data_IF_433824023193
#
_entry.id   IF_433824023193
#
_cell.length_a   1.000
_cell.length_b   1.000
_cell.length_c   1.000
_cell.angle_alpha   90.00
_cell.angle_beta   90.00
_cell.angle_gamma   90.00
#
_symmetry.space_group_name_H-M   'P 1'
#
loop_
_entity.id
_entity.type
_entity.pdbx_description
1 polymer ?
#
# COMPACT_ATOMS: atom_id res chain seq x y z
N UNK A 1 3.19 0.91 25.26
CA UNK A 1 2.29 0.25 23.81
C UNK A 1 3.00 -1.20 23.88
N UNK A 2 2.53 -2.48 23.81
CA UNK A 2 3.09 -3.54 23.47
C UNK A 2 4.29 -3.56 22.07
N UNK A 3 5.01 -4.27 21.90
CA UNK A 3 6.27 -4.05 20.82
C UNK A 3 5.08 -4.40 19.81
N UNK A 4 4.50 -5.63 19.66
CA UNK A 4 4.20 -6.04 18.34
C UNK A 4 2.69 -4.84 18.12
N UNK A 5 2.06 -4.33 18.66
CA UNK A 5 1.28 -3.10 18.37
C UNK A 5 2.07 -2.18 18.30
N UNK A 6 2.90 -1.56 18.77
CA UNK A 6 3.91 -0.28 18.12
C UNK A 6 4.39 -0.72 16.75
N UNK A 7 4.89 -1.49 16.48
CA UNK A 7 5.41 -2.02 15.61
C UNK A 7 3.83 -1.85 14.06
N UNK A 8 2.92 -2.42 14.41
CA UNK A 8 1.66 -2.36 13.76
C UNK A 8 1.19 -1.15 13.42
N UNK A 9 1.24 0.14 14.02
CA UNK A 9 0.58 1.38 14.05
C UNK A 9 2.24 1.79 13.64
N UNK A 10 3.28 1.96 13.69
CA UNK A 10 4.32 1.87 12.76
C UNK A 10 4.23 1.85 11.77
N UNK A 11 3.51 0.65 11.21
CA UNK A 11 3.59 -0.07 9.90
C UNK A 11 2.54 0.14 8.74
N UNK A 12 1.63 1.15 9.41
CA UNK A 12 0.25 1.37 9.25
C UNK A 12 0.34 2.49 7.79
N UNK A 13 -0.39 2.02 6.47
CA UNK A 13 -0.89 3.09 5.59
C UNK A 13 -2.47 3.66 6.00
N UNK A 14 -2.16 4.78 6.73
CA UNK A 14 -3.51 4.95 7.44
C UNK A 14 -4.23 5.35 5.99
N UNK A 15 -5.96 4.82 5.83
CA UNK A 15 -6.29 4.62 4.56
C UNK A 15 -7.46 5.97 4.75
N UNK A 16 -7.96 6.54 3.94
CA UNK A 16 -9.07 6.86 3.77
C UNK A 16 -9.62 7.21 2.53
N UNK A 17 -10.52 6.65 2.12
CA UNK A 17 -10.67 6.49 0.06
C UNK A 17 -12.16 6.01 -0.16
N UNK A 18 -13.14 7.01 0.89
CA UNK A 18 -14.36 7.18 0.97
C UNK A 18 -14.70 8.64 0.08
N UNK A 19 -16.26 8.82 -0.72
CA UNK A 19 -16.42 9.67 -1.46
C UNK A 19 -16.66 10.98 -1.14
N UNK A 20 -17.23 11.12 0.36
CA UNK A 20 -18.06 12.02 0.81
C UNK A 20 -16.85 12.56 2.21
N UNK A 21 -15.64 12.33 1.59
CA UNK A 21 -14.61 13.28 2.70
C UNK A 21 -14.80 15.02 2.35
N UNK A 22 -14.43 15.71 3.75
CA UNK A 22 -14.39 16.74 3.60
C UNK A 22 -12.53 17.12 4.31
N UNK A 23 -12.56 18.35 4.27
CA UNK A 23 -11.38 18.87 4.69
C UNK A 23 -10.83 18.62 6.11
N UNK A 24 -12.42 18.73 6.67
CA UNK A 24 -11.93 18.35 8.40
C UNK A 24 -11.93 16.72 8.55
N UNK A 25 -12.60 16.02 8.07
CA UNK A 25 -12.05 14.27 7.89
C UNK A 25 -10.28 14.18 7.47
N UNK A 26 -10.09 15.15 6.20
CA UNK A 26 -8.42 14.83 5.90
C UNK A 26 -7.79 14.86 6.85
N UNK A 27 -8.15 16.32 7.58
CA UNK A 27 -7.24 17.12 8.78
C UNK A 27 -7.09 16.11 9.99
N UNK A 28 -8.00 15.89 10.19
CA UNK A 28 -8.41 14.35 11.35
C UNK A 28 -7.28 13.16 10.94
N UNK A 29 -7.42 12.90 9.75
CA UNK A 29 -6.64 11.56 9.59
C UNK A 29 -5.06 12.06 9.52
N UNK A 30 -4.85 13.63 9.00
CA UNK A 30 -3.03 13.56 9.12
C UNK A 30 -3.10 13.57 10.83
N UNK A 31 -3.73 14.39 11.47
CA UNK A 31 -3.61 14.66 13.30
C UNK A 31 -3.40 13.40 13.61
N UNK A 32 -3.94 12.25 13.27
CA UNK A 32 -4.27 10.89 13.99
C UNK A 32 -3.09 10.67 13.33
N UNK A 33 -2.47 10.59 12.52
CA UNK A 33 -1.36 9.93 11.46
C UNK A 33 -0.11 10.34 12.22
N UNK A 34 -0.11 11.78 12.74
CA UNK A 34 1.47 11.63 12.73
C UNK A 34 1.72 11.96 14.73
N UNK A 35 0.44 11.76 15.33
CA UNK A 35 0.04 11.16 16.73
C UNK A 35 -0.57 10.48 17.29
N UNK A 36 -0.99 9.51 16.87
CA UNK A 36 -1.79 8.02 17.47
C UNK A 36 -1.96 7.60 18.65
N UNK A 37 -0.90 7.68 19.29
CA UNK A 37 -0.54 7.44 20.98
C UNK A 37 -0.15 8.57 21.54
N UNK A 38 -1.04 9.46 22.05
CA UNK A 38 -0.39 10.74 22.72
C UNK A 38 0.50 10.78 23.70
N UNK A 39 0.82 9.62 24.18
CA UNK A 39 1.72 9.10 25.46
C UNK A 39 3.22 8.79 24.73
N UNK A 40 3.11 8.62 23.41
CA UNK A 40 4.36 8.08 22.50
C UNK A 40 4.08 9.05 21.28
N UNK A 41 5.39 9.85 21.36
CA UNK A 41 5.26 10.81 20.95
C UNK A 41 6.11 11.05 19.62
N UNK A 42 7.11 9.79 19.70
CA UNK A 42 8.04 9.26 18.57
C UNK A 42 7.07 8.14 17.67
N UNK A 43 6.06 7.97 18.43
CA UNK A 43 5.12 6.63 17.44
C UNK A 43 4.40 7.10 16.32
N UNK A 44 4.35 7.25 15.21
CA UNK A 44 3.67 7.52 13.81
C UNK A 44 3.68 6.56 13.13
N UNK A 45 2.54 6.43 12.59
CA UNK A 45 1.77 5.69 11.13
C UNK A 45 3.05 5.96 10.16
N UNK A 46 3.44 4.79 9.02
CA UNK A 46 4.11 5.19 7.79
C UNK A 46 3.96 5.70 6.98
N UNK A 47 2.56 6.21 6.78
CA UNK A 47 1.58 6.72 5.56
C UNK A 47 0.78 7.10 5.92
N UNK A 48 -0.27 8.34 5.06
CA UNK A 48 -1.55 8.50 5.10
C UNK A 48 -2.13 8.08 3.42
N UNK A 49 -2.66 7.40 3.27
CA UNK A 49 -3.30 6.86 1.97
C UNK A 49 -4.50 7.52 1.18
N UNK A 50 -4.66 8.65 0.22
CA UNK A 50 -5.95 9.04 -0.20
C UNK A 50 -5.97 9.06 -1.38
N UNK A 51 -7.11 9.78 -1.61
CA UNK A 51 -7.64 10.42 -3.02
C UNK A 51 -6.68 11.18 -3.64
N UNK A 52 -6.30 11.68 -4.83
CA UNK A 52 -5.61 12.31 -5.38
C UNK A 52 -5.40 14.40 -5.45
N UNK A 53 -7.12 14.20 -4.91
CA UNK A 53 -7.69 15.54 -4.71
C UNK A 53 -7.42 16.16 -3.28
N UNK A 54 -7.06 15.32 -2.42
CA UNK A 54 -6.58 15.49 -0.89
C UNK A 54 -5.21 15.61 -1.02
N UNK A 55 -4.18 15.92 -2.10
CA UNK A 55 -2.60 15.82 -1.73
C UNK A 55 -2.44 17.20 -1.51
N UNK A 56 -2.32 17.86 -2.23
CA UNK A 56 -2.32 19.60 -1.78
C UNK A 56 -2.62 20.14 0.22
N UNK A 57 -3.56 19.79 0.08
CA UNK A 57 -4.05 19.98 1.86
C UNK A 57 -2.91 18.78 2.58
N UNK A 58 -3.25 17.59 2.50
CA UNK A 58 -2.48 16.64 3.19
C UNK A 58 -0.58 16.77 3.18
N UNK A 59 -0.58 17.39 2.14
CA UNK A 59 0.90 17.79 2.01
C UNK A 59 1.48 19.01 3.25
N UNK A 60 0.57 19.73 2.93
CA UNK A 60 0.65 21.01 4.26
C UNK A 60 0.85 20.83 5.79
N UNK A 61 -0.56 19.94 5.85
CA UNK A 61 -0.88 19.21 7.01
C UNK A 61 0.34 18.56 7.57
N UNK A 62 1.06 17.77 6.46
CA UNK A 62 2.00 16.87 6.90
C UNK A 62 3.69 17.26 6.70
N UNK A 63 3.23 18.76 6.73
CA UNK A 63 5.16 19.01 6.33
C UNK A 63 5.87 19.43 7.46
N UNK A 64 7.16 18.72 7.13
CA UNK A 64 8.24 18.76 8.13
C UNK A 64 7.84 17.35 9.17
N UNK A 65 6.98 16.84 8.87
CA UNK A 65 6.64 15.26 10.06
C UNK A 65 7.13 14.36 9.31
N UNK A 66 7.36 12.96 9.88
CA UNK A 66 7.57 11.93 9.31
C UNK A 66 6.99 11.07 8.43
N UNK A 67 5.90 11.38 8.65
CA UNK A 67 4.79 10.27 8.05
C UNK A 67 4.58 10.73 6.30
N UNK A 68 4.96 9.48 5.76
CA UNK A 68 4.84 9.72 4.16
C UNK A 68 3.43 10.01 3.94
N UNK A 69 3.32 10.70 2.58
CA UNK A 69 1.95 11.00 1.82
C UNK A 69 1.77 9.58 0.38
N UNK A 70 0.90 8.58 0.87
CA UNK A 70 0.44 7.80 -0.43
C UNK A 70 -0.85 8.61 -1.07
N UNK A 71 -0.89 7.88 -2.43
CA UNK A 71 -1.95 8.07 -3.24
C UNK A 71 -2.92 6.99 -4.34
N UNK A 72 -3.41 6.87 -3.47
CA UNK A 72 -4.47 5.62 -4.63
C UNK A 72 -4.64 6.38 -5.78
N UNK A 73 -4.00 6.02 -7.14
CA UNK A 73 -4.39 6.48 -8.62
C UNK A 73 -3.97 5.76 -9.68
N UNK A 74 -3.91 5.87 -10.87
CA UNK A 74 -3.49 5.21 -11.71
C UNK A 74 -4.64 4.06 -12.37
N UNK A 75 -5.57 4.45 -12.42
CA UNK A 75 -7.24 3.35 -12.40
C UNK A 75 -7.49 2.91 -11.55
N UNK A 76 -7.06 2.95 -10.15
CA UNK A 76 -7.76 2.93 -9.01
C UNK A 76 -9.36 2.95 -8.99
N UNK A 77 -10.22 1.80 -8.62
CA UNK A 77 -9.93 0.53 -8.44
C UNK A 77 -9.47 -0.12 -9.29
N UNK A 78 -10.42 0.01 -9.99
CA UNK A 78 -10.27 -0.77 -11.49
C UNK A 78 -9.08 -0.48 -12.30
N UNK A 79 -8.30 -0.92 -13.15
CA UNK A 79 -7.42 -0.28 -14.43
C UNK A 79 -8.31 -0.57 -15.63
N UNK A 80 -9.56 -0.24 -16.05
CA UNK A 80 -10.03 -0.55 -16.94
C UNK A 80 -9.92 0.39 -17.79
N UNK A 81 -9.68 1.87 -17.62
CA UNK A 81 -8.93 3.02 -18.51
C UNK A 81 -7.59 2.44 -19.34
N UNK A 82 -7.49 3.40 -20.46
CA UNK A 82 -6.23 3.35 -21.68
C UNK A 82 -5.17 3.75 -20.55
N UNK A 83 -4.26 3.39 -20.66
CA UNK A 83 -3.18 3.07 -20.14
C UNK A 83 -2.67 4.53 -20.19
N UNK A 84 -2.74 4.93 -21.63
CA UNK A 84 -1.92 6.78 -21.23
C UNK A 84 -2.96 7.37 -20.47
N UNK A 85 -4.13 7.47 -19.92
CA UNK A 85 -4.85 7.87 -19.11
C UNK A 85 -4.60 7.59 -17.70
N UNK A 86 -4.27 6.41 -17.54
CA UNK A 86 -3.94 6.12 -16.13
C UNK A 86 -2.31 6.27 -15.21
N UNK A 87 -1.55 6.26 -16.96
CA UNK A 87 -0.04 7.03 -16.30
C UNK A 87 -0.04 8.49 -16.34
N UNK A 88 -0.89 9.50 -16.77
CA UNK A 88 -1.47 10.89 -16.61
C UNK A 88 -1.74 11.08 -15.37
N UNK A 89 -2.83 10.10 -14.70
CA UNK A 89 -3.08 9.90 -13.15
C UNK A 89 -2.09 9.93 -12.26
N UNK A 90 -1.28 8.54 -12.46
CA UNK A 90 0.12 8.56 -11.63
C UNK A 90 1.00 9.81 -11.81
N UNK A 91 1.15 10.25 -12.90
CA UNK A 91 2.59 11.88 -13.14
C UNK A 91 1.75 12.41 -12.60
N UNK A 92 0.67 13.33 -12.46
CA UNK A 92 -0.23 14.02 -11.73
C UNK A 92 -0.20 13.41 -9.86
N UNK A 93 -0.58 12.49 -9.87
CA UNK A 93 0.01 12.43 -8.02
C UNK A 93 0.92 12.87 -7.56
N UNK A 94 2.03 12.27 -8.34
CA UNK A 94 3.31 12.69 -8.18
C UNK A 94 3.76 14.25 -8.31
N UNK A 95 3.70 14.78 -9.04
CA UNK A 95 3.60 16.28 -9.90
C UNK A 95 2.80 17.58 -8.17
N UNK A 96 1.46 16.63 -7.66
CA UNK A 96 0.70 17.66 -6.66
C UNK A 96 1.49 16.74 -5.16
N UNK A 97 2.56 16.13 -5.34
CA UNK A 97 3.11 15.87 -4.08
C UNK A 97 3.14 14.70 -3.36
N UNK A 98 2.67 13.52 -3.98
CA UNK A 98 2.86 12.22 -3.78
C UNK A 98 3.67 11.79 -3.31
N UNK A 99 4.67 11.40 -1.96
CA UNK A 99 5.67 10.48 -1.58
C UNK A 99 5.44 9.04 -2.44
N UNK A 100 4.73 8.25 -2.21
CA UNK A 100 4.46 7.10 -2.69
C UNK A 100 3.05 7.00 -3.37
N UNK A 101 2.73 6.48 -4.30
CA UNK A 101 1.78 6.08 -5.23
C UNK A 101 1.19 4.42 -5.11
N UNK A 102 0.14 4.00 -4.99
CA UNK A 102 -0.78 2.59 -4.93
C UNK A 102 -1.08 2.60 -6.20
N UNK A 103 -0.59 1.90 -7.28
CA UNK A 103 -0.99 1.48 -8.69
C UNK A 103 -1.79 0.23 -8.81
N UNK A 104 -2.91 0.01 -9.46
CA UNK A 104 -3.78 -1.27 -9.44
C UNK A 104 -2.74 -1.92 -11.17
N UNK A 105 -2.30 -2.98 -10.96
CA UNK A 105 -1.58 -3.97 -11.91
C UNK A 105 -2.85 -4.28 -12.76
N UNK A 106 -2.82 -4.19 -14.52
CA UNK A 106 -3.89 -5.06 -15.12
C UNK A 106 -3.53 -6.48 -15.01
N UNK A 107 -4.27 -6.83 -14.20
CA UNK A 107 -4.38 -8.11 -13.95
C UNK A 107 -4.76 -9.01 -14.77
N UNK A 108 -5.59 -8.37 -16.03
CA UNK A 108 -6.50 -9.09 -17.23
C UNK A 108 -4.69 -9.82 -18.44
N UNK A 109 -3.80 -9.34 -17.90
CA UNK A 109 -3.01 -8.87 -18.79
C UNK A 109 -1.63 -10.45 -18.34
N UNK A 110 -2.12 -11.09 -17.41
CA UNK A 110 -1.30 -12.31 -16.85
C UNK A 110 -0.90 -13.30 -17.95
N UNK A 111 -1.39 -13.75 -18.59
CA UNK A 111 -1.42 -14.20 -19.69
C UNK A 111 -0.79 -13.39 -21.27
N UNK A 112 -0.41 -12.86 -20.63
CA UNK A 112 0.45 -11.59 -21.99
C UNK A 112 1.80 -11.06 -21.47
N UNK A 113 2.43 -12.06 -21.00
CA UNK A 113 3.99 -11.67 -20.83
C UNK A 113 4.57 -9.80 -21.59
N UNK A 114 4.41 -9.79 -22.89
CA UNK A 114 5.00 -8.93 -23.28
C UNK A 114 4.15 -7.48 -23.00
N UNK A 115 2.53 -7.51 -23.35
CA UNK A 115 2.14 -6.29 -22.77
C UNK A 115 2.05 -5.91 -21.60
N UNK A 116 2.02 -6.86 -20.44
CA UNK A 116 2.26 -6.71 -18.83
C UNK A 116 3.65 -5.94 -18.57
N UNK A 117 4.69 -6.48 -19.77
CA UNK A 117 6.17 -5.86 -19.13
C UNK A 117 6.05 -4.39 -19.88
N UNK A 118 5.80 -3.96 -20.60
CA UNK A 118 5.03 -2.83 -21.20
C UNK A 118 4.33 -1.77 -20.63
N UNK A 119 3.44 -1.87 -19.89
CA UNK A 119 2.75 -1.78 -18.71
C UNK A 119 3.46 -1.26 -17.13
N UNK A 120 3.55 -2.50 -16.74
CA UNK A 120 4.07 -2.02 -15.81
C UNK A 120 6.18 -0.86 -15.83
N UNK A 121 6.53 -1.31 -16.85
CA UNK A 121 7.67 -0.18 -17.13
C UNK A 121 7.16 1.00 -17.21
N UNK A 122 5.96 1.09 -18.21
CA UNK A 122 5.99 2.72 -17.98
C UNK A 122 4.80 3.31 -17.13
N UNK A 123 4.77 2.50 -15.85
CA UNK A 123 3.93 2.64 -14.60
C UNK A 123 5.14 3.01 -13.79
N UNK A 124 6.41 2.26 -13.48
CA UNK A 124 7.48 2.73 -13.11
C UNK A 124 7.96 4.31 -13.58
N UNK A 125 7.97 4.30 -15.04
CA UNK A 125 8.42 5.68 -15.66
C UNK A 125 7.73 6.77 -15.34
N UNK A 126 6.27 6.89 -14.93
CA UNK A 126 5.09 7.38 -14.56
C UNK A 126 5.76 8.11 -13.08
N UNK A 127 5.73 6.64 -12.34
CA UNK A 127 6.08 6.97 -10.91
C UNK A 127 7.25 7.73 -10.60
N UNK A 128 8.25 7.81 -11.62
CA UNK A 128 9.61 8.49 -11.57
C UNK A 128 10.18 8.15 -10.06
N UNK A 129 10.19 8.80 -8.92
CA UNK A 129 11.11 8.80 -8.25
C UNK A 129 10.12 8.40 -6.77
N UNK A 130 9.03 8.33 -6.77
CA UNK A 130 7.86 8.32 -5.82
C UNK A 130 8.09 6.73 -5.56
N UNK A 131 7.78 6.43 -4.56
CA UNK A 131 7.67 4.70 -3.93
C UNK A 131 6.81 4.52 -4.66
N UNK A 132 6.56 3.56 -5.49
CA UNK A 132 5.17 2.54 -6.13
C UNK A 132 5.14 1.22 -5.84
N UNK A 133 3.70 1.24 -5.30
CA UNK A 133 3.64 -0.04 -4.38
C UNK A 133 2.34 -0.62 -5.85
N UNK A 134 2.93 -1.73 -6.13
CA UNK A 134 1.72 -2.40 -7.13
C UNK A 134 1.14 -3.17 -7.00
N UNK A 135 -0.20 -2.74 -6.76
CA UNK A 135 -1.69 -3.81 -6.57
C UNK A 135 -1.84 -4.99 -7.31
N UNK A 136 -1.58 -6.46 -6.71
CA UNK A 136 -1.67 -7.39 -7.45
C UNK A 136 -3.24 -7.49 -7.92
N UNK A 137 -4.31 -7.42 -6.69
CA UNK A 137 -5.37 -7.44 -6.56
C UNK A 137 -5.73 -9.24 -6.42
N UNK A 138 -5.11 -10.01 -4.99
CA UNK A 138 -4.97 -10.69 -4.87
C UNK A 138 -6.32 -11.81 -4.96
N UNK A 139 -7.69 -11.12 -4.36
CA UNK A 139 -9.27 -11.72 -3.85
C UNK A 139 -9.75 -12.21 -5.47
N UNK A 140 -8.75 -11.51 -6.50
CA UNK A 140 -9.76 -11.86 -7.70
C UNK A 140 -8.72 -13.03 -8.53
N UNK A 141 -7.80 -13.61 -7.64
CA UNK A 141 -6.58 -14.50 -8.81
C UNK A 141 -5.99 -15.81 -8.09
N UNK A 142 -6.01 -16.19 -9.00
CA UNK A 142 -5.10 -17.62 -8.28
C UNK A 142 -3.76 -17.55 -7.55
N UNK A 143 -3.38 -18.27 -6.72
CA UNK A 143 -1.83 -18.34 -6.45
C UNK A 143 -0.92 -18.52 -7.26
N UNK A 144 -1.05 -19.16 -7.86
CA UNK A 144 0.02 -18.87 -9.71
C UNK A 144 -0.42 -17.92 -10.06
N UNK A 145 -1.10 -17.19 -10.48
CA UNK A 145 -1.71 -15.74 -11.30
C UNK A 145 -1.31 -14.73 -10.17
N UNK A 146 -1.35 -14.88 -8.78
CA UNK A 146 -0.53 -13.72 -7.34
C UNK A 146 0.73 -13.83 -8.12
N UNK A 147 1.67 -14.73 -8.11
CA UNK A 147 3.14 -14.72 -8.28
C UNK A 147 3.86 -14.58 -9.07
N UNK A 148 2.69 -14.48 -10.13
CA UNK A 148 3.22 -14.71 -11.98
C UNK A 148 3.21 -12.52 -11.69
N UNK A 149 1.98 -12.08 -11.48
CA UNK A 149 2.06 -10.79 -11.33
C UNK A 149 3.25 -10.13 -10.23
N UNK A 150 3.03 -10.55 -9.08
CA UNK A 150 3.92 -9.98 -8.15
C UNK A 150 5.39 -9.97 -9.05
N UNK A 151 6.05 -11.16 -9.04
CA UNK A 151 7.10 -10.87 -9.91
C UNK A 151 7.74 -10.05 -10.69
N UNK A 152 6.17 -10.01 -11.74
CA UNK A 152 6.61 -9.28 -13.13
C UNK A 152 6.64 -7.87 -12.35
N UNK A 153 5.95 -7.29 -11.51
CA UNK A 153 6.21 -5.84 -10.64
C UNK A 153 7.48 -5.96 -10.08
N UNK A 154 7.87 -6.50 -9.46
CA UNK A 154 9.64 -6.56 -8.82
C UNK A 154 10.11 -6.42 -9.52
N UNK A 155 10.39 -7.51 -11.01
CA UNK A 155 11.44 -6.97 -11.50
C UNK A 155 11.05 -5.66 -12.84
N UNK A 156 9.69 -5.24 -13.03
CA UNK A 156 9.71 -3.67 -13.48
C UNK A 156 9.92 -2.84 -12.67
N UNK A 157 10.67 -2.96 -11.27
CA UNK A 157 11.06 -2.23 -9.82
C UNK A 157 10.43 -1.51 -9.25
N UNK A 158 9.26 -2.12 -8.99
CA UNK A 158 8.25 -1.55 -8.32
C UNK A 158 9.01 -1.69 -6.71
N UNK A 159 8.52 -0.77 -5.71
CA UNK A 159 9.33 -1.01 -4.47
C UNK A 159 8.94 -1.60 -3.40
N UNK A 160 7.01 -2.21 -3.14
CA UNK A 160 6.06 -2.59 -2.73
C UNK A 160 5.34 -3.37 -3.63
N UNK A 161 5.40 -4.60 -3.71
CA UNK A 161 3.94 -5.46 -3.89
C UNK A 161 2.41 -5.38 -3.05
N UNK A 162 1.75 -4.66 -3.72
CA UNK A 162 0.48 -4.62 -2.62
C UNK A 162 -0.96 -5.78 -2.87
N UNK A 163 -1.14 -6.59 -1.60
CA UNK A 163 -2.18 -7.47 -1.90
C UNK A 163 -3.65 -6.77 -2.64
N UNK A 164 -4.23 -6.04 -2.00
CA UNK A 164 -5.53 -5.51 -2.76
C UNK A 164 -5.73 -3.53 -2.72
N UNK A 165 -6.77 -3.57 -3.44
CA UNK A 165 -7.14 -2.28 -3.95
C UNK A 165 -8.00 -2.12 -2.16
N UNK A 166 -9.01 -2.97 -1.78
CA UNK A 166 -9.66 -3.42 -0.64
C UNK A 166 -11.01 -2.49 -1.31
N UNK A 167 -11.33 -2.35 -3.28
CA UNK A 167 -12.28 -2.01 -3.27
C UNK A 167 -12.83 -3.13 -4.03
N UNK A 168 -14.14 -3.42 -3.94
CA UNK A 168 -14.82 -4.15 -4.84
C UNK A 168 -14.87 -5.91 -4.80
N UNK A 169 -13.77 -6.57 -4.33
CA UNK A 169 -12.92 -7.57 -4.45
C UNK A 169 -12.49 -7.92 -2.78
N UNK A 170 -12.70 -9.59 -2.97
CA UNK A 170 -12.44 -9.73 -1.05
C UNK A 170 -10.94 -9.54 -1.29
N UNK A 171 -10.85 -8.94 -0.05
CA UNK A 171 -9.33 -8.30 1.02
C UNK A 171 -8.38 -9.99 1.07
N UNK A 172 -7.09 -9.52 1.39
CA UNK A 172 -5.76 -10.71 1.26
C UNK A 172 -6.40 -11.35 2.15
N UNK A 173 -6.07 -12.84 1.57
CA UNK A 173 -6.16 -13.77 2.35
C UNK A 173 -4.78 -14.20 3.38
N UNK A 174 -4.64 -15.34 3.91
CA UNK A 174 -3.10 -16.03 4.97
C UNK A 174 -2.54 -16.50 3.47
N UNK A 175 -3.48 -16.62 2.70
CA UNK A 175 -2.72 -17.55 1.08
C UNK A 175 -1.85 -17.23 0.54
N UNK A 176 -2.57 -15.40 0.39
CA UNK A 176 -2.58 -14.15 -0.65
C UNK A 176 -0.93 -13.61 -0.01
N UNK A 177 -1.54 -13.74 1.29
CA UNK A 177 -0.20 -12.91 1.72
C UNK A 177 1.06 -14.13 1.68
N UNK A 178 0.82 -14.86 2.16
CA UNK A 178 2.12 -15.79 2.17
C UNK A 178 2.50 -15.65 0.71
N UNK A 179 1.98 -16.18 -0.54
CA UNK A 179 2.01 -16.31 -1.64
C UNK A 179 3.54 -15.05 -1.83
N UNK A 180 2.91 -13.68 -1.98
CA UNK A 180 3.39 -12.32 -1.73
C UNK A 180 4.54 -12.61 -1.19
N UNK A 181 4.70 -12.84 0.50
CA UNK A 181 5.89 -12.64 1.16
C UNK A 181 6.70 -13.74 0.80
N UNK A 182 6.94 -14.62 -0.15
CA UNK A 182 7.46 -16.24 -1.32
C UNK A 182 8.19 -14.86 -2.16
N UNK A 183 7.55 -14.47 -2.80
CA UNK A 183 7.72 -13.53 -3.94
C UNK A 183 8.66 -12.53 -3.78
N UNK A 184 8.26 -11.79 -2.76
CA UNK A 184 9.62 -10.42 -1.76
C UNK A 184 10.82 -11.37 -1.27
N UNK A 185 10.41 -12.44 -0.75
CA UNK A 185 11.86 -13.64 -0.16
C UNK A 185 12.87 -13.85 -1.14
N UNK A 186 11.99 -14.21 -2.39
CA UNK A 186 12.58 -14.99 -3.50
C UNK A 186 13.45 -13.72 -4.19
N UNK A 187 12.94 -12.53 -4.60
CA UNK A 187 13.65 -11.57 -4.98
C UNK A 187 14.88 -11.13 -4.36
N UNK A 188 15.29 -11.34 -3.09
CA UNK A 188 16.33 -11.23 -2.24
C UNK A 188 16.81 -9.63 -2.35
N UNK A 189 16.05 -8.80 -2.71
CA UNK A 189 16.54 -7.32 -3.08
C UNK A 189 15.60 -6.62 -1.58
N UNK A 190 15.31 -5.10 -1.91
CA UNK A 190 14.89 -3.79 -1.04
C UNK A 190 13.65 -4.06 -1.33
N UNK A 191 12.68 -4.64 -2.34
CA UNK A 191 11.30 -4.78 -2.19
C UNK A 191 10.53 -4.78 -0.84
N UNK A 192 9.70 -3.94 -0.72
CA UNK A 192 8.59 -4.20 0.32
C UNK A 192 7.44 -5.05 0.17
N UNK A 193 6.29 -5.17 1.29
CA UNK A 193 5.22 -6.08 1.08
C UNK A 193 4.40 -5.28 1.93
N UNK A 194 3.27 -5.10 1.13
CA UNK A 194 2.21 -3.91 1.77
C UNK A 194 0.36 -5.12 1.83
N UNK A 195 0.02 -5.45 2.63
CA UNK A 195 -1.09 -6.02 2.63
C UNK A 195 -1.92 -5.13 3.16
N UNK A 196 -3.35 -5.48 2.41
CA UNK A 196 -4.54 -4.51 2.64
C UNK A 196 -5.63 -5.12 2.20
N UNK A 197 -6.88 -5.03 2.13
CA UNK A 197 -8.28 -5.41 2.44
C UNK A 197 -8.66 -5.89 3.25
N UNK A 198 -9.65 -5.57 3.95
CA UNK A 198 -10.24 -6.44 5.09
C UNK A 198 -9.89 -6.48 6.40
N UNK A 199 -8.67 -5.62 7.11
CA UNK A 199 -8.13 -5.87 7.78
C UNK A 199 -8.13 -5.14 8.90
N UNK A 200 -9.29 -5.51 9.73
CA UNK A 200 -10.01 -4.25 10.73
C UNK A 200 -9.61 -4.48 12.24
N UNK A 201 -9.22 -5.55 12.41
CA UNK A 201 -8.97 -6.16 13.57
C UNK A 201 -7.55 -6.57 14.22
N UNK A 202 -7.58 -6.28 15.46
CA UNK A 202 -5.99 -6.73 15.99
C UNK A 202 -5.44 -8.08 15.65
N UNK A 203 -6.16 -8.91 16.05
CA UNK A 203 -6.05 -10.46 15.80
C UNK A 203 -5.74 -10.91 14.03
N UNK A 204 -6.17 -10.01 13.03
CA UNK A 204 -5.98 -10.63 11.59
C UNK A 204 -4.54 -9.76 11.76
N UNK A 205 -4.13 -8.56 11.80
CA UNK A 205 -3.10 -7.76 11.76
C UNK A 205 -1.88 -8.51 12.62
N UNK A 206 -1.99 -9.14 13.48
CA UNK A 206 -0.97 -10.00 14.11
C UNK A 206 -0.95 -11.34 13.27
N UNK A 207 -2.01 -12.09 12.74
CA UNK A 207 -1.51 -13.39 12.37
C UNK A 207 -0.66 -13.04 11.06
N UNK A 208 -1.08 -12.00 10.37
CA UNK A 208 -0.41 -11.23 8.90
C UNK A 208 1.32 -10.95 9.48
N UNK A 209 1.18 -10.49 10.45
CA UNK A 209 2.73 -10.42 10.70
C UNK A 209 3.51 -11.27 10.99
N UNK A 210 2.71 -12.52 11.61
CA UNK A 210 3.60 -13.70 12.47
C UNK A 210 4.39 -14.18 10.97
N UNK A 211 2.88 -14.56 10.34
CA UNK A 211 3.35 -15.24 8.38
C UNK A 211 4.18 -14.42 7.97
N UNK A 212 4.03 -13.22 7.93
CA UNK A 212 5.68 -12.23 7.43
C UNK A 212 6.57 -12.68 8.21
N UNK A 213 6.78 -12.70 9.20
CA UNK A 213 7.51 -13.03 10.07
C UNK A 213 8.47 -14.55 9.95
N UNK A 214 7.79 -15.40 9.87
CA UNK A 214 8.25 -16.57 9.52
C UNK A 214 8.35 -16.90 8.08
N UNK A 215 7.99 -16.43 7.12
CA UNK A 215 8.90 -16.42 5.56
C UNK A 215 10.27 -15.81 5.21
N UNK A 216 10.00 -14.18 5.69
CA UNK A 216 11.36 -13.05 5.65
C UNK A 216 12.07 -12.93 7.20
N UNK A 217 11.70 -13.64 8.30
CA UNK A 217 12.59 -13.85 9.12
C UNK A 217 11.64 -12.25 10.48
N UNK A 218 12.51 -12.94 11.52
CA UNK A 218 11.71 -11.92 12.52
C UNK A 218 11.76 -10.86 12.75
N UNK A 219 12.83 -10.06 12.39
CA UNK A 219 13.16 -9.00 11.92
C UNK A 219 13.09 -7.92 11.40
N UNK A 220 12.46 -9.01 9.41
CA UNK A 220 11.83 -8.08 8.45
C UNK A 220 10.88 -7.21 8.31
N UNK A 221 9.75 -7.94 9.28
CA UNK A 221 8.78 -6.17 9.16
C UNK A 221 9.55 -4.60 10.02
N UNK A 222 9.56 -3.87 8.79
CA UNK A 222 9.75 -2.58 9.78
C UNK A 222 8.92 -1.34 8.67
N UNK A 223 8.84 -0.19 8.50
CA UNK A 223 7.78 0.72 7.82
C UNK A 223 8.65 0.77 6.88
N UNK A 224 9.86 0.87 6.56
CA UNK A 224 10.08 0.62 4.95
C UNK A 224 10.16 -0.17 4.33
N UNK A 225 10.06 -1.31 5.06
CA UNK A 225 9.63 -2.59 3.38
C UNK A 225 8.37 -3.47 4.14
N UNK A 226 7.41 -3.15 5.32
CA UNK A 226 6.26 -4.05 5.43
C UNK A 226 5.34 -2.98 5.98
N UNK A 227 3.92 -2.46 4.74
CA UNK A 227 3.09 -2.08 5.44
C UNK A 227 1.85 -2.50 5.61
N UNK A 228 0.88 -2.10 6.43
CA UNK A 228 -1.12 -2.66 6.89
C UNK A 228 -1.91 -1.29 5.88
N UNK A 229 -2.33 -1.35 4.81
CA UNK A 229 -3.31 -0.03 4.52
C UNK A 229 -4.32 -0.84 5.27
N UNK A 230 -5.14 0.31 5.93
CA UNK A 230 -6.93 0.08 6.42
C UNK A 230 -7.01 0.66 7.30
N UNK A 231 -8.14 1.40 6.97
CA UNK A 231 -9.01 2.87 7.84
C UNK A 231 -9.32 2.56 9.40
N UNK A 232 -10.00 1.42 9.58
CA UNK A 232 -10.09 0.88 11.30
C UNK A 232 -9.01 0.56 11.81
N UNK A 233 -8.25 -0.25 11.19
CA UNK A 233 -7.45 -0.88 12.47
C UNK A 233 -6.48 0.11 13.48
N UNK A 234 -6.28 1.14 13.19
CA UNK A 234 -5.49 2.22 14.17
C UNK A 234 -6.42 2.48 15.66
N UNK A 235 -8.07 2.37 15.25
CA UNK A 235 -9.18 2.68 16.47
C UNK A 235 -8.68 0.79 17.30
N UNK A 236 -8.73 -0.21 16.30
CA UNK A 236 -8.83 -1.29 17.47
C UNK A 236 -7.45 -1.21 17.74
N UNK A 237 -5.99 -1.19 17.71
CA UNK A 237 -4.64 -1.22 18.40
C UNK A 237 -4.86 -0.14 19.62
N UNK A 238 -5.48 1.64 19.10
CA UNK A 238 -5.82 1.72 20.38
C UNK A 238 -6.32 1.81 21.56
N UNK A 239 -7.75 0.71 21.48
CA UNK A 239 -8.53 0.46 22.22
C UNK A 239 -8.00 -1.09 23.03
#
# INVERSE_FOLDING_TARGET
VDPDRALLIACLDLTSLEDDEDDTAIARLCGRALRPVPEAPDLYVAAVCIWPRWLPLARGLLAGGPVRLACATGGFPVPDAPLGERLGQVEHAVTAGADEVDVPINRFLVDEPDALDGELTATRTAAGRATWKAIVETGALEAAEIRTLANAAIAAGADFVKSSTGKGVPGVTPVAAATLAQSVGAAGGPVGLKLSGGIRGVAQATNHLAKVRAILGPNWPAPARFRIGASALLDALLA
#
